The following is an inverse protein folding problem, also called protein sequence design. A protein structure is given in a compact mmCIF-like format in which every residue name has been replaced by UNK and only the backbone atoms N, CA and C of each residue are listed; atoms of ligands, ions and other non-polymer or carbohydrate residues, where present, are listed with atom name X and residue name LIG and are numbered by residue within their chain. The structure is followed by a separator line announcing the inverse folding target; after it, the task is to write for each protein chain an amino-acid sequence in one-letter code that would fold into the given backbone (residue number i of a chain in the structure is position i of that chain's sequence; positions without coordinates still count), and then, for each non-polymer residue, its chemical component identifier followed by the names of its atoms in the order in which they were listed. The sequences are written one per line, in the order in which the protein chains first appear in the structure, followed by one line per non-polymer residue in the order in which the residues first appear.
data_IF_788253015722
#
_entry.id   IF_788253015722
#
_cell.length_a   1.000
_cell.length_b   1.000
_cell.length_c   1.000
_cell.angle_alpha   90.00
_cell.angle_beta   90.00
_cell.angle_gamma   90.00
#
_symmetry.space_group_name_H-M   'P 1'
#
loop_
_entity.id
_entity.type
_entity.pdbx_description
1 polymer ?
#
# COMPACT_ATOMS: atom_id res chain seq x y z
N UNK A 1 14.27 6.36 8.58
CA UNK A 1 13.98 4.87 8.40
C UNK A 1 13.13 5.33 7.67
N UNK A 2 13.34 4.44 6.43
CA UNK A 2 12.75 4.61 5.30
C UNK A 2 11.68 4.41 5.28
N UNK A 3 10.83 3.30 6.19
CA UNK A 3 9.43 3.15 6.43
C UNK A 3 8.63 3.77 6.72
N UNK A 4 9.03 5.23 6.97
CA UNK A 4 8.18 6.20 7.12
C UNK A 4 7.86 6.58 5.33
N UNK A 5 8.45 6.31 4.89
CA UNK A 5 8.01 7.08 3.29
C UNK A 5 7.35 5.81 2.39
N UNK A 6 6.84 4.86 2.86
CA UNK A 6 5.97 4.14 2.26
C UNK A 6 4.42 4.61 2.35
N UNK A 7 4.29 4.54 1.44
CA UNK A 7 2.54 5.24 1.36
C UNK A 7 1.80 4.12 2.19
N UNK A 8 0.87 5.20 3.01
CA UNK A 8 -0.12 4.52 3.86
C UNK A 8 0.15 4.09 5.27
N UNK A 9 1.46 4.36 5.46
CA UNK A 9 2.16 3.58 6.29
C UNK A 9 1.85 4.81 8.30
N UNK A 10 1.01 4.06 9.33
CA UNK A 10 0.42 4.77 10.54
C UNK A 10 1.48 3.85 11.51
N UNK A 11 2.14 4.98 12.23
CA UNK A 11 3.24 4.95 13.30
C UNK A 11 2.40 4.71 14.33
N UNK A 12 1.98 3.63 15.42
CA UNK A 12 1.31 3.44 16.11
C UNK A 12 2.32 2.85 17.71
N UNK A 13 3.53 2.74 17.34
CA UNK A 13 4.48 2.80 18.22
C UNK A 13 3.98 3.56 19.82
N UNK A 14 3.78 3.02 20.83
CA UNK A 14 3.65 3.41 22.14
C UNK A 14 2.36 3.52 22.04
N UNK A 15 1.11 3.80 21.16
CA UNK A 15 -0.39 4.26 20.85
C UNK A 15 -1.17 3.46 21.21
N UNK A 16 -1.00 1.57 21.11
CA UNK A 16 -1.85 0.64 21.23
C UNK A 16 -2.03 -0.26 23.05
N UNK A 17 -2.45 -0.61 23.49
CA UNK A 17 -3.10 -0.93 24.64
C UNK A 17 -1.99 -1.97 25.27
N UNK A 18 -1.12 -1.55 26.32
CA UNK A 18 0.21 -2.47 26.89
C UNK A 18 0.01 -2.36 27.96
N UNK A 19 0.52 -3.54 28.92
CA UNK A 19 0.96 -4.01 30.10
C UNK A 19 1.99 -4.70 30.64
N UNK A 20 3.03 -3.78 30.42
CA UNK A 20 4.44 -3.93 30.65
C UNK A 20 5.38 -3.05 29.51
N UNK A 21 6.63 -3.87 29.28
CA UNK A 21 7.35 -3.74 27.98
C UNK A 21 8.25 -5.05 26.98
N UNK A 22 8.00 -5.26 25.98
CA UNK A 22 9.25 -6.21 25.64
C UNK A 22 10.51 -5.87 25.94
N UNK A 23 11.06 -6.92 25.43
CA UNK A 23 12.98 -6.74 25.64
C UNK A 23 12.90 -6.29 24.39
N UNK A 24 14.24 -5.29 24.33
CA UNK A 24 14.57 -4.87 22.97
C UNK A 24 16.07 -4.85 22.78
N UNK A 25 16.23 -5.12 21.58
CA UNK A 25 17.53 -5.96 21.21
C UNK A 25 18.30 -4.59 20.21
N UNK A 26 19.34 -4.94 19.90
CA UNK A 26 19.65 -4.14 18.46
C UNK A 26 18.94 -4.71 17.31
N UNK A 27 19.10 -4.04 16.29
CA UNK A 27 18.26 -4.36 15.20
C UNK A 27 19.12 -5.53 13.79
N UNK A 28 20.37 -5.48 14.41
CA UNK A 28 21.59 -6.47 14.03
C UNK A 28 20.92 -7.74 14.26
N UNK A 29 20.29 -8.12 15.31
CA UNK A 29 19.54 -9.54 15.46
C UNK A 29 18.49 -10.25 14.78
N UNK A 30 18.36 -8.95 14.23
CA UNK A 30 17.24 -9.62 13.37
C UNK A 30 17.80 -9.86 12.13
N UNK A 31 17.35 -11.33 11.60
CA UNK A 31 17.89 -11.68 10.67
C UNK A 31 16.69 -12.52 9.70
N UNK A 32 15.30 -12.96 10.30
CA UNK A 32 14.41 -13.47 9.33
C UNK A 32 12.86 -12.37 9.56
N UNK A 33 12.25 -12.35 8.64
CA UNK A 33 10.75 -11.83 8.57
C UNK A 33 9.90 -12.79 8.59
N UNK A 34 8.76 -12.67 9.09
CA UNK A 34 7.64 -13.75 9.72
C UNK A 34 6.18 -13.23 9.22
N UNK A 35 5.86 -13.73 8.20
CA UNK A 35 4.62 -13.68 7.55
C UNK A 35 3.34 -14.00 8.60
N UNK A 36 2.32 -13.78 8.82
CA UNK A 36 1.08 -14.00 9.47
C UNK A 36 0.13 -13.84 8.70
N UNK A 37 -1.05 -14.18 8.87
CA UNK A 37 -2.52 -13.64 9.10
C UNK A 37 -2.83 -13.27 10.55
N UNK A 38 -3.99 -13.14 10.94
CA UNK A 38 -4.55 -12.74 11.87
C UNK A 38 -5.50 -13.84 12.47
N UNK A 39 -6.19 -14.75 11.58
CA UNK A 39 -7.00 -15.67 11.86
C UNK A 39 -8.37 -15.32 12.14
N UNK A 40 -8.60 -13.98 11.69
CA UNK A 40 -10.03 -13.35 12.09
C UNK A 40 -10.24 -12.22 10.58
N UNK A 41 -11.68 -12.39 10.83
CA UNK A 41 -11.91 -11.22 9.29
C UNK A 41 -11.63 -9.81 8.95
N UNK A 42 -11.88 -9.18 10.38
CA UNK A 42 -11.51 -8.08 10.65
C UNK A 42 -10.97 -7.98 11.83
N UNK A 43 -10.23 -6.84 12.12
CA UNK A 43 -9.39 -6.10 13.34
C UNK A 43 -8.34 -5.39 12.55
N UNK A 44 -7.41 -4.71 13.84
CA UNK A 44 -6.74 -3.88 13.22
C UNK A 44 -5.36 -3.82 15.05
N UNK A 45 -4.57 -3.36 14.75
CA UNK A 45 -3.72 -3.16 15.80
C UNK A 45 -4.22 -2.89 17.08
N UNK A 46 -5.00 -2.57 17.66
CA UNK A 46 -5.52 -1.75 19.02
C UNK A 46 -6.46 -3.07 19.32
N UNK A 47 -7.37 -3.54 18.27
CA UNK A 47 -8.05 -4.62 18.87
C UNK A 47 -7.12 -6.47 19.40
N UNK A 48 -6.34 -6.07 18.27
CA UNK A 48 -5.06 -7.59 18.73
C UNK A 48 -4.60 -6.88 19.73
N UNK A 49 -4.04 -5.64 20.00
CA UNK A 49 -3.54 -5.17 21.50
C UNK A 49 -4.31 -5.71 22.50
N UNK A 50 -5.07 -5.40 22.73
CA UNK A 50 -6.36 -5.53 23.82
C UNK A 50 -6.23 -6.84 23.94
N UNK A 51 -6.27 -8.03 22.84
CA UNK A 51 -6.72 -9.39 22.63
C UNK A 51 -5.05 -9.89 23.51
N UNK A 52 -4.12 -9.43 23.22
CA UNK A 52 -3.07 -9.97 23.75
C UNK A 52 -2.84 -9.36 25.03
N UNK A 53 -3.04 -8.43 25.47
CA UNK A 53 -2.95 -8.13 27.04
C UNK A 53 -3.83 -8.88 28.00
N UNK A 54 -4.86 -8.47 27.60
CA UNK A 54 -6.21 -8.51 28.21
C UNK A 54 -6.30 -10.47 28.73
N UNK A 55 -5.86 -11.12 27.59
CA UNK A 55 -6.34 -12.62 27.33
C UNK A 55 -4.94 -13.40 27.45
N UNK A 56 -3.98 -12.96 26.58
CA UNK A 56 -2.68 -13.63 26.34
C UNK A 56 -1.51 -13.07 27.87
N UNK A 57 -2.11 -11.95 28.65
CA UNK A 57 -1.38 -11.68 29.68
C UNK A 57 0.43 -11.58 28.70
N UNK A 58 0.03 -10.68 27.59
CA UNK A 58 1.46 -9.81 26.62
C UNK A 58 1.69 -8.21 27.21
N UNK A 59 2.75 -8.18 26.92
CA UNK A 59 2.86 -6.68 27.04
C UNK A 59 2.67 -5.45 26.38
N UNK A 60 1.76 -6.49 24.90
CA UNK A 60 1.43 -5.54 24.16
C UNK A 60 1.40 -6.36 22.79
N UNK A 61 1.04 -5.77 21.93
CA UNK A 61 0.49 -6.75 20.77
C UNK A 61 2.06 -6.96 19.85
N UNK A 62 1.69 -7.93 19.61
CA UNK A 62 2.49 -9.38 19.10
C UNK A 62 3.38 -9.15 17.99
N UNK A 63 2.26 -8.14 16.64
CA UNK A 63 3.65 -7.76 15.35
C UNK A 63 4.29 -6.55 15.09
N UNK A 64 4.93 -6.41 14.51
CA UNK A 64 5.74 -5.01 14.26
C UNK A 64 5.29 -4.60 13.75
N UNK A 65 4.04 -4.87 12.60
CA UNK A 65 3.65 -4.55 11.39
C UNK A 65 2.18 -4.98 11.18
N UNK A 66 1.37 -4.57 11.37
CA UNK A 66 -0.02 -5.05 11.16
C UNK A 66 -0.80 -4.40 9.55
N UNK A 67 -1.17 -5.25 8.64
CA UNK A 67 -1.59 -4.61 7.30
C UNK A 67 -2.80 -5.02 7.32
N UNK A 68 -3.60 -3.73 7.25
CA UNK A 68 -5.36 -3.86 7.12
C UNK A 68 -5.80 -4.43 5.88
N UNK A 69 -7.41 -4.37 5.73
CA UNK A 69 -7.84 -5.27 4.37
C UNK A 69 -7.72 -4.11 3.06
N UNK A 70 -7.63 -2.57 3.46
CA UNK A 70 -7.18 -1.51 2.63
C UNK A 70 -6.03 -1.46 2.35
N UNK A 71 -5.09 -1.95 3.14
CA UNK A 71 -3.14 -1.72 2.79
C UNK A 71 -2.70 -0.66 3.82
N UNK A 72 -3.76 -0.28 4.30
CA UNK A 72 -2.92 0.70 5.36
C UNK A 72 -1.61 -0.32 6.71
N UNK A 73 -0.59 -0.03 6.42
CA UNK A 73 0.37 -0.87 7.36
C UNK A 73 0.44 0.44 8.72
N UNK A 74 0.28 -0.83 9.70
CA UNK A 74 0.23 -0.16 10.77
C UNK A 74 1.16 -0.49 11.84
N UNK A 75 2.47 0.25 11.88
CA UNK A 75 3.65 0.54 12.37
C UNK A 75 3.90 0.19 13.95
N UNK A 76 3.97 -0.85 14.96
CA UNK A 76 3.50 -0.81 16.24
C UNK A 76 4.46 -0.80 16.93
N UNK A 77 6.33 -1.78 16.91
CA UNK A 77 7.20 -1.63 17.19
C UNK A 77 8.30 -1.59 16.66
N UNK A 78 9.40 -0.55 17.26
CA UNK A 78 10.81 -0.91 17.00
C UNK A 78 11.77 -2.23 16.61
N UNK A 79 12.32 -1.60 15.46
CA UNK A 79 12.53 -3.41 14.88
C UNK A 79 13.39 -4.43 15.67
N UNK A 80 14.33 -3.22 16.34
CA UNK A 80 14.98 -4.02 17.43
C UNK A 80 14.10 -5.17 18.63
N UNK A 81 12.73 -4.87 18.70
CA UNK A 81 11.51 -5.49 19.96
C UNK A 81 11.87 -6.65 19.90
N UNK A 82 11.75 -7.38 21.10
CA UNK A 82 11.38 -8.80 20.55
C UNK A 82 9.68 -9.26 21.06
N UNK A 83 8.53 -9.22 20.37
CA UNK A 83 7.99 -9.25 20.00
C UNK A 83 7.44 -10.77 20.19
N UNK A 84 5.80 -11.37 20.66
CA UNK A 84 5.64 -12.59 20.92
C UNK A 84 4.81 -12.80 19.49
N UNK A 85 5.79 -13.51 18.37
CA UNK A 85 4.88 -14.17 17.29
C UNK A 85 5.33 -15.13 16.99
N UNK A 86 6.34 -15.41 16.92
CA UNK A 86 6.99 -16.99 16.84
C UNK A 86 8.21 -17.65 17.64
N UNK A 87 7.46 -17.56 18.94
CA UNK A 87 8.38 -18.39 19.92
C UNK A 87 9.57 -18.04 19.94
N UNK A 88 10.54 -19.12 20.09
CA UNK A 88 11.74 -18.98 20.11
C UNK A 88 12.40 -18.45 18.94
N UNK A 89 12.01 -18.00 18.03
CA UNK A 89 12.82 -16.96 16.84
C UNK A 89 12.05 -15.33 17.14
N UNK A 90 11.31 -15.25 18.02
CA UNK A 90 10.92 -13.99 18.24
C UNK A 90 11.79 -12.81 18.44
N UNK A 91 13.31 -13.05 19.37
CA UNK A 91 14.35 -12.73 18.73
C UNK A 91 15.03 -12.08 17.39
N UNK A 92 14.96 -13.03 16.53
CA UNK A 92 15.92 -12.55 15.16
C UNK A 92 14.43 -12.42 14.34
N UNK A 93 13.18 -12.54 14.51
CA UNK A 93 12.06 -12.28 13.22
C UNK A 93 11.40 -11.11 14.24
N UNK A 94 11.20 -9.95 12.64
CA UNK A 94 10.13 -9.41 12.57
C UNK A 94 8.91 -9.50 11.99
N UNK A 95 7.87 -9.27 12.86
CA UNK A 95 6.64 -9.98 12.78
C UNK A 95 5.50 -9.11 11.46
N UNK A 96 5.41 -9.02 10.76
CA UNK A 96 4.02 -8.97 9.77
C UNK A 96 3.16 -9.84 9.72
N UNK A 97 1.83 -9.12 10.15
CA UNK A 97 0.37 -9.32 9.82
C UNK A 97 -0.76 -9.28 9.10
N UNK A 98 -1.19 -9.93 7.83
CA UNK A 98 -2.00 -9.31 7.15
C UNK A 98 -3.63 -9.81 8.21
N UNK A 99 -4.27 -8.41 8.09
CA UNK A 99 -5.68 -9.15 8.77
C UNK A 99 -6.89 -9.88 7.88
N UNK A 100 -6.70 -10.79 8.32
CA UNK A 100 -7.59 -11.93 7.01
C UNK A 100 -8.03 -13.44 8.08
N UNK A 101 -8.54 -14.58 7.00
CA UNK A 101 -8.61 -15.30 7.37
C UNK A 101 -8.53 -16.10 6.45
N UNK A 102 -7.14 -16.22 5.81
CA UNK A 102 -6.62 -17.14 4.10
C UNK A 102 -7.11 -18.22 4.22
N UNK A 103 -7.38 -19.03 5.10
CA UNK A 103 -7.84 -20.59 5.11
C UNK A 103 -9.17 -20.47 4.10
N UNK A 104 -10.13 -19.69 3.99
CA UNK A 104 -11.59 -19.21 3.27
C UNK A 104 -11.06 -18.08 1.62
N UNK A 105 -10.20 -17.01 1.90
CA UNK A 105 -10.31 -16.38 1.02
C UNK A 105 -8.30 -15.81 0.29
N UNK A 106 -8.14 -14.91 -0.36
CA UNK A 106 -6.59 -14.45 -0.82
C UNK A 106 -7.20 -13.27 -0.24
N UNK A 107 -5.54 -12.69 0.73
CA UNK A 107 -5.68 -11.24 0.94
C UNK A 107 -6.13 -10.45 -0.20
N UNK A 108 -6.43 -9.49 -0.13
CA UNK A 108 -6.60 -7.84 -0.88
C UNK A 108 -5.85 -7.47 -1.71
N UNK A 109 -5.92 -7.08 -3.25
CA UNK A 109 -4.87 -6.49 -4.08
C UNK A 109 -3.71 -5.11 -3.16
N UNK A 110 -4.85 -4.66 -1.91
CA UNK A 110 -3.89 -3.43 -1.36
C UNK A 110 -2.98 -3.90 -0.52
N UNK A 111 -3.58 -5.14 -0.12
CA UNK A 111 -2.50 -5.59 0.87
C UNK A 111 -1.37 -6.46 0.46
N UNK A 112 -1.27 -6.80 -0.12
CA UNK A 112 -0.41 -7.34 -1.00
C UNK A 112 0.54 -7.02 -2.09
N UNK A 113 -0.03 -5.45 -2.80
CA UNK A 113 0.79 -4.32 -2.51
C UNK A 113 1.67 -3.51 -1.40
N UNK A 114 1.13 -3.36 -0.43
CA UNK A 114 1.74 -3.17 0.87
C UNK A 114 2.57 -3.99 1.43
N UNK A 115 1.86 -5.30 1.67
CA UNK A 115 3.11 -6.51 1.86
C UNK A 115 5.00 -6.36 1.01
N UNK A 116 4.74 -5.98 -0.76
CA UNK A 116 6.08 -6.04 -1.22
C UNK A 116 6.56 -4.71 -0.97
N UNK A 117 5.84 -3.76 -0.80
CA UNK A 117 6.94 -2.35 -0.07
C UNK A 117 7.14 -2.86 1.10
N UNK A 118 6.54 -2.80 2.02
CA UNK A 118 6.73 -3.06 3.41
C UNK A 118 8.67 -3.93 3.82
N UNK A 119 7.82 -5.05 2.72
CA UNK A 119 9.22 -6.06 2.58
C UNK A 119 10.55 -5.56 2.18
N UNK A 120 10.22 -5.12 1.29
CA UNK A 120 11.22 -4.53 -0.05
C UNK A 120 12.03 -3.42 1.35
N UNK A 121 11.89 -2.71 1.78
CA UNK A 121 12.35 -1.36 2.68
C UNK A 121 12.42 -2.72 3.69
N UNK A 122 11.98 -3.01 4.95
CA UNK A 122 12.27 -4.05 5.72
C UNK A 122 13.87 -4.39 5.37
N UNK A 123 14.28 -5.11 4.20
CA UNK A 123 15.55 -5.75 3.77
C UNK A 123 16.55 -5.04 3.78
N UNK A 124 15.82 -3.75 3.26
CA UNK A 124 16.87 -2.43 3.01
C UNK A 124 17.35 -2.11 4.69
N UNK A 125 16.73 -2.22 5.78
CA UNK A 125 16.80 -1.42 6.76
C UNK A 125 17.10 -2.82 8.03
N UNK A 126 17.23 -4.08 7.60
CA UNK A 126 17.74 -5.59 8.32
C UNK A 126 19.35 -5.66 7.98
N UNK A 127 20.18 -5.06 8.16
CA UNK A 127 21.38 -5.51 8.06
C UNK A 127 21.68 -6.69 7.11
N UNK A 128 21.77 -7.65 8.63
CA UNK A 128 21.53 -9.32 8.35
C UNK A 128 20.11 -9.74 7.87
N UNK A 129 19.63 -8.93 7.19
CA UNK A 129 18.70 -9.61 6.74
C UNK A 129 19.07 -11.29 6.04
N UNK A 130 18.33 -12.31 6.26
CA UNK A 130 18.53 -13.70 5.14
C UNK A 130 17.70 -14.17 4.63
N UNK A 131 16.06 -14.40 5.21
CA UNK A 131 15.33 -15.06 4.61
C UNK A 131 14.12 -14.44 5.17
N UNK A 132 12.72 -14.81 4.55
CA UNK A 132 11.15 -14.24 4.82
C UNK A 132 10.70 -15.65 4.54
N UNK A 133 9.71 -16.21 6.02
CA UNK A 133 8.77 -17.71 6.16
C UNK A 133 7.66 -17.17 6.86
N UNK A 134 7.01 -17.89 6.20
CA UNK A 134 5.68 -18.19 6.64
C UNK A 134 5.74 -18.57 7.98
N UNK A 135 4.95 -18.25 9.11
CA UNK A 135 4.53 -18.94 10.37
C UNK A 135 4.76 -20.52 10.74
N UNK A 136 4.40 -21.19 9.65
CA UNK A 136 4.75 -22.53 9.74
C UNK A 136 5.67 -23.49 9.49
N UNK A 137 6.89 -22.16 8.60
CA UNK A 137 7.95 -22.32 8.55
C UNK A 137 8.90 -22.66 9.45
N UNK A 138 8.88 -21.73 10.42
CA UNK A 138 9.34 -22.18 11.69
C UNK A 138 9.51 -22.83 12.27
N UNK A 139 10.27 -23.46 13.15
CA UNK A 139 10.83 -24.25 14.10
C UNK A 139 9.98 -24.70 15.02
N UNK A 140 9.31 -25.68 15.52
CA UNK A 140 8.31 -25.90 16.47
C UNK A 140 7.02 -25.35 15.99
N UNK A 141 6.73 -24.46 14.68
CA UNK A 141 5.64 -23.65 14.60
C UNK A 141 5.08 -24.66 13.10
N UNK A 142 5.55 -25.88 12.74
CA UNK A 142 5.34 -26.52 11.54
C UNK A 142 3.66 -26.81 11.57
N UNK A 143 3.14 -27.36 12.57
CA UNK A 143 1.52 -27.60 12.69
C UNK A 143 0.68 -26.33 12.68
N UNK A 144 0.94 -25.16 12.72
CA UNK A 144 0.30 -23.91 12.35
C UNK A 144 0.10 -24.00 11.19
N UNK A 145 -1.14 -23.41 10.07
CA UNK A 145 -1.23 -23.53 9.09
C UNK A 145 -0.90 -21.99 8.40
N UNK A 146 -0.96 -20.63 9.42
CA UNK A 146 -0.52 -19.97 8.99
C UNK A 146 0.80 -19.73 8.23
N UNK A 147 0.76 -18.28 6.93
CA UNK A 147 -0.06 -18.00 7.11
C UNK A 147 -1.58 -18.10 5.88
N UNK A 148 -1.50 -19.23 5.75
CA UNK A 148 -2.72 -19.82 4.76
C UNK A 148 -2.92 -19.13 3.36
N UNK A 149 -1.56 -18.44 2.57
CA UNK A 149 -2.20 -18.26 1.27
C UNK A 149 -0.38 -18.51 0.52
N UNK A 150 0.02 -18.22 -0.40
CA UNK A 150 1.28 -17.84 -1.06
C UNK A 150 1.94 -16.73 -1.12
N UNK A 151 2.66 -16.38 0.13
CA UNK A 151 3.51 -14.96 0.52
C UNK A 151 4.47 -14.96 -1.02
N UNK A 152 5.18 -16.18 -0.79
CA UNK A 152 5.98 -15.86 -2.10
C UNK A 152 5.60 -15.33 -3.30
N UNK A 153 4.40 -15.57 -3.82
CA UNK A 153 4.03 -15.19 -5.41
C UNK A 153 3.61 -14.21 -5.02
N UNK A 154 3.13 -13.96 -3.87
CA UNK A 154 3.18 -12.39 -3.03
C UNK A 154 4.24 -10.71 -3.67
N UNK A 155 5.77 -11.96 -2.90
CA UNK A 155 6.23 -10.83 -2.94
C UNK A 155 7.31 -11.12 -4.19
N UNK A 156 7.08 -11.88 -5.04
CA UNK A 156 7.31 -12.07 -6.95
C UNK A 156 6.79 -11.45 -7.45
N UNK A 157 5.83 -11.41 -7.27
CA UNK A 157 4.63 -10.20 -8.53
C UNK A 157 5.44 -9.03 -9.10
N UNK A 158 5.69 -9.14 -10.15
CA UNK A 158 6.57 -8.20 -10.69
C UNK A 158 5.37 -6.68 -10.28
N UNK A 159 5.62 -5.63 -10.41
CA UNK A 159 4.98 -4.48 -10.41
C UNK A 159 4.33 -4.09 -11.85
N UNK A 160 2.83 -4.62 -11.78
CA UNK A 160 1.81 -5.25 -13.03
C UNK A 160 1.96 -3.81 -13.26
N UNK A 161 1.29 -3.44 -14.45
CA UNK A 161 0.97 -1.98 -15.14
C UNK A 161 -0.22 -1.41 -14.81
N UNK A 162 -1.10 -2.49 -14.27
CA UNK A 162 -2.29 -1.59 -13.73
C UNK A 162 -2.18 -1.08 -11.96
N UNK A 163 -0.95 -1.28 -11.64
CA UNK A 163 -0.82 -1.03 -10.46
C UNK A 163 0.17 0.56 -9.85
N UNK A 164 0.57 0.91 -11.56
CA UNK A 164 1.40 2.27 -11.30
C UNK A 164 0.16 3.12 -11.45
N UNK A 165 -0.16 4.05 -10.34
CA UNK A 165 -0.38 5.62 -10.63
C UNK A 165 -0.15 6.23 -11.71
N UNK A 166 -1.64 6.28 -12.65
CA UNK A 166 -1.30 7.00 -13.77
C UNK A 166 -2.21 8.04 -13.67
N UNK A 167 -1.92 9.20 -14.16
CA UNK A 167 -2.63 10.35 -14.73
C UNK A 167 -3.41 10.80 -16.34
N UNK A 168 -4.00 11.57 -16.03
CA UNK A 168 -4.84 12.58 -17.35
C UNK A 168 -4.90 13.66 -17.07
N UNK A 169 -5.07 14.30 -18.01
CA UNK A 169 -5.14 15.78 -18.54
C UNK A 169 -7.08 16.34 -18.74
N UNK A 170 -7.34 17.11 -18.02
CA UNK A 170 -8.58 17.12 -18.13
C UNK A 170 -8.57 18.62 -18.32
N UNK A 171 -9.77 19.19 -19.58
CA UNK A 171 -9.28 20.75 -19.82
C UNK A 171 -10.37 21.13 -18.94
N UNK A 172 -10.72 22.80 -19.55
CA UNK A 172 -11.68 23.76 -19.09
C UNK A 172 -12.82 23.01 -19.87
N UNK A 173 -14.03 23.81 -19.57
CA UNK A 173 -15.25 23.50 -20.12
C UNK A 173 -15.45 24.23 -21.83
N UNK A 174 -15.66 23.37 -22.65
CA UNK A 174 -16.46 23.91 -23.59
C UNK A 174 -17.84 24.00 -24.09
N UNK A 175 -18.66 25.45 -24.19
CA UNK A 175 -19.91 25.41 -24.41
C UNK A 175 -20.69 24.89 -25.02
N UNK A 176 -19.77 24.69 -26.39
CA UNK A 176 -20.81 24.00 -27.16
C UNK A 176 -19.95 23.11 -28.12
N UNK A 177 -20.53 22.03 -28.95
CA UNK A 177 -19.89 21.09 -29.79
C UNK A 177 -18.90 21.29 -30.43
N UNK A 178 -19.26 22.47 -31.17
CA UNK A 178 -18.84 23.42 -32.18
C UNK A 178 -17.08 23.29 -31.26
N UNK A 179 -17.08 24.21 -30.64
CA UNK A 179 -16.15 24.52 -29.29
C UNK A 179 -14.77 23.26 -29.37
N UNK A 180 -15.88 22.09 -28.86
CA UNK A 180 -15.15 20.64 -28.19
C UNK A 180 -14.37 20.19 -29.77
N UNK A 181 -15.03 20.06 -31.06
CA UNK A 181 -14.55 19.73 -32.07
C UNK A 181 -13.31 20.25 -32.36
N UNK A 182 -13.08 21.67 -32.33
CA UNK A 182 -12.44 22.44 -32.79
C UNK A 182 -10.86 22.19 -31.63
N UNK A 183 -11.32 21.97 -30.29
CA UNK A 183 -10.54 21.85 -29.23
C UNK A 183 -9.45 20.46 -29.61
N UNK A 184 -10.40 19.53 -29.58
CA UNK A 184 -10.25 18.07 -30.29
C UNK A 184 -9.23 18.08 -31.25
N UNK A 185 -9.40 18.35 -32.34
CA UNK A 185 -8.65 18.53 -33.36
C UNK A 185 -7.32 19.44 -33.31
N UNK A 186 -7.22 20.91 -32.50
CA UNK A 186 -6.17 21.31 -31.82
C UNK A 186 -5.15 20.47 -30.97
N UNK A 187 -5.82 19.93 -30.34
CA UNK A 187 -4.66 18.57 -29.17
C UNK A 187 -4.55 17.53 -30.08
N UNK A 188 -5.36 16.85 -31.25
CA UNK A 188 -4.95 15.66 -32.31
C UNK A 188 -3.64 16.36 -33.43
N UNK A 189 -3.68 17.69 -33.58
CA UNK A 189 -2.71 18.08 -34.31
C UNK A 189 -1.41 18.44 -33.66
N UNK A 190 -1.35 18.86 -32.58
CA UNK A 190 -0.43 18.55 -31.17
C UNK A 190 0.81 17.76 -30.86
N UNK A 191 -0.32 16.79 -30.40
CA UNK A 191 -0.35 15.70 -29.91
C UNK A 191 -0.84 14.72 -30.12
N UNK A 192 0.11 13.32 -30.79
CA UNK A 192 -0.84 11.99 -31.09
C UNK A 192 -1.62 11.19 -29.82
N UNK A 193 -2.18 11.58 -29.09
CA UNK A 193 -2.80 10.99 -28.19
C UNK A 193 -4.30 10.99 -28.57
N UNK A 194 -4.69 9.70 -27.54
CA UNK A 194 -6.10 9.20 -27.59
C UNK A 194 -6.94 10.61 -26.61
N UNK A 195 -8.21 10.66 -27.12
CA UNK A 195 -9.02 11.93 -26.54
C UNK A 195 -10.46 11.37 -26.21
N UNK A 196 -10.57 11.59 -24.91
CA UNK A 196 -12.14 11.36 -24.64
C UNK A 196 -12.89 12.14 -24.27
N UNK A 197 -14.15 12.32 -24.91
CA UNK A 197 -15.17 13.04 -24.26
C UNK A 197 -15.64 13.29 -22.81
N UNK A 198 -15.82 13.82 -21.93
CA UNK A 198 -16.72 13.82 -20.76
C UNK A 198 -17.31 15.25 -20.85
N UNK A 199 -18.83 14.78 -20.06
CA UNK A 199 -20.00 15.63 -19.88
C UNK A 199 -19.63 16.10 -18.52
N UNK A 200 -19.58 17.97 -18.21
CA UNK A 200 -18.96 18.04 -16.86
C UNK A 200 -19.80 17.75 -16.13
N UNK A 201 -21.82 17.62 -16.25
CA UNK A 201 -22.48 17.07 -15.13
C UNK A 201 -23.77 16.63 -15.82
N UNK A 202 -24.36 15.51 -15.26
CA UNK A 202 -25.61 14.94 -15.87
C UNK A 202 -26.82 15.71 -16.44
N UNK A 203 -26.92 16.52 -16.15
CA UNK A 203 -28.60 17.72 -16.53
C UNK A 203 -28.28 17.61 -18.06
N UNK A 204 -29.87 18.17 -18.06
CA UNK A 204 -29.84 18.41 -19.78
C UNK A 204 -29.23 19.62 -20.26
N UNK A 205 -28.72 19.23 -21.26
CA UNK A 205 -27.42 20.08 -22.43
C UNK A 205 -26.44 20.55 -21.53
N UNK A 206 -25.02 19.33 -20.63
CA UNK A 206 -23.90 19.21 -20.37
C UNK A 206 -23.29 19.87 -21.20
N UNK A 207 -21.93 20.63 -20.43
CA UNK A 207 -20.92 21.38 -21.31
C UNK A 207 -19.97 20.39 -21.05
N UNK A 208 -19.01 19.91 -22.25
CA UNK A 208 -17.90 19.07 -22.38
C UNK A 208 -16.98 19.61 -21.97
N UNK A 209 -15.95 18.39 -21.73
CA UNK A 209 -14.30 18.52 -21.48
C UNK A 209 -14.40 17.59 -22.65
N UNK A 210 -12.53 17.58 -22.58
CA UNK A 210 -11.71 16.81 -23.17
C UNK A 210 -10.54 16.03 -22.25
N UNK A 211 -10.85 14.79 -21.87
CA UNK A 211 -9.51 14.10 -21.22
C UNK A 211 -8.98 13.41 -22.19
N UNK A 212 -7.52 12.84 -21.68
CA UNK A 212 -6.52 12.42 -22.13
C UNK A 212 -6.42 11.01 -22.19
N UNK A 213 -6.05 10.39 -23.13
CA UNK A 213 -4.74 9.06 -22.22
C UNK A 213 -3.88 9.45 -20.97
N UNK A 214 -3.52 8.14 -20.91
CA UNK A 214 -2.90 8.46 -19.03
C UNK A 214 -1.21 8.41 -19.76
N UNK A 215 -1.04 9.26 -18.36
CA UNK A 215 0.71 9.36 -18.48
C UNK A 215 1.27 8.72 -17.13
N UNK A 216 2.36 8.68 -16.84
CA UNK A 216 3.41 7.52 -16.07
C UNK A 216 3.32 8.51 -15.04
N UNK A 217 3.87 9.61 -15.03
CA UNK A 217 4.34 10.30 -13.69
C UNK A 217 3.09 11.46 -14.00
N UNK A 218 3.08 12.11 -12.63
CA UNK A 218 2.62 13.34 -12.14
C UNK A 218 3.39 14.81 -13.52
N UNK A 219 4.80 14.93 -13.10
CA UNK A 219 5.27 16.30 -14.04
C UNK A 219 5.42 15.40 -15.49
N UNK A 220 5.45 14.51 -15.67
CA UNK A 220 4.84 14.52 -17.25
C UNK A 220 3.59 15.01 -18.01
N UNK A 221 2.59 14.89 -17.11
CA UNK A 221 1.37 15.27 -16.80
C UNK A 221 1.47 17.13 -17.10
N UNK A 222 1.74 17.57 -15.76
CA UNK A 222 1.92 18.94 -15.45
C UNK A 222 2.00 19.50 -16.77
N UNK A 223 3.63 18.71 -17.36
CA UNK A 223 4.52 19.78 -18.24
C UNK A 223 3.66 19.70 -19.62
N UNK A 224 3.29 18.47 -20.06
CA UNK A 224 1.41 19.08 -21.28
C UNK A 224 0.47 19.77 -20.41
N UNK A 225 -0.10 19.61 -19.42
CA UNK A 225 -1.23 20.46 -19.02
C UNK A 225 -0.52 22.42 -18.69
N UNK A 226 0.60 22.65 -18.81
CA UNK A 226 1.53 23.85 -18.56
C UNK A 226 1.30 23.64 -20.35
N UNK A 227 2.44 23.20 -20.94
CA UNK A 227 2.22 23.71 -22.46
C UNK A 227 0.69 24.25 -23.32
N UNK A 228 -0.09 23.35 -22.68
CA UNK A 228 -1.33 23.67 -23.32
C UNK A 228 -2.08 24.78 -23.43
N UNK A 229 -1.71 25.36 -21.62
CA UNK A 229 -2.53 27.02 -21.17
C UNK A 229 -1.35 27.43 -21.50
N UNK A 230 0.00 27.59 -21.87
CA UNK A 230 0.68 28.39 -22.66
C UNK A 230 0.72 29.05 -24.03
N UNK A 231 0.11 27.84 -24.95
CA UNK A 231 -0.11 27.87 -26.40
C UNK A 231 -1.63 28.24 -26.90
N UNK A 232 -2.31 27.32 -26.03
CA UNK A 232 -3.97 27.53 -26.13
C UNK A 232 -4.69 28.23 -25.63
N UNK A 233 -4.12 28.63 -24.31
CA UNK A 233 -4.87 29.94 -23.14
C UNK A 233 -5.75 29.08 -22.62
N UNK A 234 -5.92 27.36 -22.50
CA UNK A 234 -6.78 26.93 -22.00
C UNK A 234 -6.56 26.43 -20.41
N UNK A 235 -7.52 26.32 -19.80
CA UNK A 235 -7.23 25.79 -18.33
C UNK A 235 -7.15 24.21 -18.49
N UNK A 236 -6.44 23.82 -17.68
CA UNK A 236 -5.92 22.22 -17.68
C UNK A 236 -5.45 22.20 -16.43
N UNK A 237 -6.33 20.34 -15.89
CA UNK A 237 -5.87 19.93 -15.16
C UNK A 237 -5.43 18.73 -15.17
N UNK A 238 -4.40 18.03 -14.01
CA UNK A 238 -3.98 16.88 -14.04
C UNK A 238 -5.08 16.26 -13.00
N UNK A 239 -5.30 15.07 -13.30
CA UNK A 239 -6.65 14.40 -12.75
C UNK A 239 -5.75 12.64 -12.45
N UNK A 240 -6.11 12.10 -11.17
CA UNK A 240 -6.05 10.70 -11.22
C UNK A 240 -6.87 9.68 -12.43
N UNK A 241 -5.99 8.85 -12.99
CA UNK A 241 -6.60 8.26 -14.26
C UNK A 241 -7.60 6.70 -13.97
#
# INVERSE_FOLDING_TARGET
MKIKEIPNVTDLRGKTESDGKYKVYDVTCKTDIAIHHSLTDEGDSASFARYHVRHQHWPGIAYHFVILKDGTIEWNHDLGVMSFHVGKANKQAIGICLVGDFRYYEPTRAQKRSLRRLHTVLKMEMVNYERTRGHNEFLGYEWKSCPCFDYRAVLEEKRQEADVKRFRLMTGIFQSAEELVNGKKALMERYSWTLYERADHTHFNPPFRIVTGTFITQEEAEKHAKDIEESLGWKVYVIDA
#
